data_IF_750706291925
#
_entry.id   IF_750706291925
#
_cell.length_a   1.000
_cell.length_b   1.000
_cell.length_c   1.000
_cell.angle_alpha   90.00
_cell.angle_beta   90.00
_cell.angle_gamma   90.00
#
_symmetry.space_group_name_H-M   'P 1'
#
loop_
_entity.id
_entity.type
_entity.pdbx_description
1 polymer ?
#
# COMPACT_ATOMS: atom_id res chain seq x y z
N UNK A 1 30.57 -68.29 -22.34
CA UNK A 1 31.82 -67.74 -23.07
C UNK A 1 31.44 -66.16 -22.66
N UNK A 2 31.68 -65.27 -22.06
CA UNK A 2 32.56 -64.38 -22.12
C UNK A 2 31.92 -62.48 -22.76
N UNK A 3 31.13 -62.20 -22.27
CA UNK A 3 32.09 -61.12 -21.38
C UNK A 3 32.44 -59.83 -22.51
N UNK A 4 32.29 -58.76 -21.81
CA UNK A 4 32.89 -57.16 -22.28
C UNK A 4 31.92 -56.60 -22.41
N UNK A 5 32.14 -56.18 -20.62
CA UNK A 5 32.57 -54.74 -19.89
C UNK A 5 33.11 -53.67 -20.48
N UNK A 6 32.17 -52.47 -20.11
CA UNK A 6 32.64 -51.53 -19.87
C UNK A 6 32.94 -50.54 -20.96
N UNK A 7 32.62 -49.26 -20.48
CA UNK A 7 32.64 -48.09 -20.65
C UNK A 7 31.44 -46.81 -20.58
N UNK A 8 30.28 -46.63 -19.59
CA UNK A 8 30.74 -45.39 -19.14
C UNK A 8 30.71 -43.85 -20.04
N UNK A 9 29.40 -43.36 -20.12
CA UNK A 9 29.35 -41.70 -20.42
C UNK A 9 28.22 -41.24 -21.01
N UNK A 10 27.63 -40.24 -20.60
CA UNK A 10 26.87 -39.54 -21.12
C UNK A 10 25.46 -39.82 -20.43
N UNK A 11 25.47 -39.35 -19.34
CA UNK A 11 24.04 -38.98 -18.71
C UNK A 11 23.41 -37.16 -19.74
N UNK A 12 22.75 -37.91 -20.54
CA UNK A 12 22.00 -35.95 -21.42
C UNK A 12 20.21 -36.08 -21.32
N UNK A 13 20.15 -36.38 -19.97
CA UNK A 13 19.03 -35.43 -19.37
C UNK A 13 18.59 -33.87 -19.96
N UNK A 14 17.74 -33.70 -20.83
CA UNK A 14 17.34 -32.90 -21.46
C UNK A 14 15.74 -32.50 -20.79
N UNK A 15 16.00 -32.46 -19.68
CA UNK A 15 14.90 -31.89 -19.20
C UNK A 15 14.19 -30.88 -19.80
N UNK A 16 13.13 -30.67 -20.44
CA UNK A 16 12.83 -29.44 -21.17
C UNK A 16 12.13 -28.15 -19.94
N UNK A 17 12.79 -27.72 -19.70
CA UNK A 17 12.69 -26.52 -18.72
C UNK A 17 11.60 -25.65 -19.28
N UNK A 18 10.52 -26.29 -19.30
CA UNK A 18 9.36 -25.30 -19.94
C UNK A 18 9.35 -23.98 -19.44
N UNK A 19 9.96 -22.75 -19.68
CA UNK A 19 9.74 -21.39 -19.47
C UNK A 19 8.62 -21.29 -19.50
N UNK A 20 7.51 -21.51 -18.53
CA UNK A 20 6.33 -20.25 -17.95
C UNK A 20 7.26 -18.93 -17.92
N UNK A 21 6.86 -18.10 -18.59
CA UNK A 21 7.20 -16.34 -18.19
C UNK A 21 5.49 -16.36 -17.09
N UNK A 22 5.78 -17.32 -16.29
CA UNK A 22 4.91 -17.07 -14.73
C UNK A 22 6.05 -16.26 -14.22
N UNK A 23 5.62 -14.79 -13.90
CA UNK A 23 5.88 -14.07 -12.79
C UNK A 23 5.62 -14.80 -11.48
N UNK A 24 6.69 -15.42 -10.89
CA UNK A 24 6.75 -15.88 -9.94
C UNK A 24 6.58 -15.09 -8.62
N UNK A 25 6.73 -13.48 -9.02
CA UNK A 25 7.20 -12.78 -7.60
C UNK A 25 6.34 -11.26 -8.77
N UNK A 26 5.21 -11.80 -8.60
CA UNK A 26 3.91 -10.68 -8.33
C UNK A 26 3.84 -11.09 -6.49
N UNK A 27 4.34 -9.53 -5.11
CA UNK A 27 3.96 -9.79 -4.34
C UNK A 27 2.13 -9.31 -4.36
N UNK A 28 1.47 -10.58 -3.92
CA UNK A 28 0.12 -10.34 -3.72
C UNK A 28 0.31 -10.17 -2.49
N UNK A 29 0.61 -8.51 -1.78
CA UNK A 29 0.02 -8.05 -1.01
C UNK A 29 -1.44 -7.71 -0.87
N UNK A 30 -2.36 -8.78 -0.80
CA UNK A 30 -3.41 -8.97 -0.23
C UNK A 30 -3.08 -9.35 1.58
N UNK A 31 -2.65 -8.17 1.99
CA UNK A 31 -2.66 -8.47 3.15
C UNK A 31 -4.20 -8.80 3.84
N UNK A 32 -4.36 -9.63 4.68
CA UNK A 32 -5.28 -10.01 5.30
C UNK A 32 -5.83 -9.04 6.19
N UNK A 33 -7.54 -8.89 5.75
CA UNK A 33 -8.51 -7.72 5.98
C UNK A 33 -7.90 -7.49 7.05
N UNK A 34 -7.82 -6.30 7.32
CA UNK A 34 -7.25 -6.17 9.10
C UNK A 34 -8.05 -6.10 9.75
N UNK A 35 -7.75 -6.88 11.14
CA UNK A 35 -8.95 -6.81 12.18
C UNK A 35 -10.09 -5.02 12.07
N UNK A 36 -10.97 -5.32 12.46
CA UNK A 36 -11.44 -4.57 12.46
C UNK A 36 -11.24 -3.99 13.68
N UNK A 37 -10.68 -3.00 13.83
CA UNK A 37 -10.40 -1.85 14.74
C UNK A 37 -11.84 -1.44 15.03
N UNK A 38 -12.27 -1.35 16.59
CA UNK A 38 -13.30 -0.08 16.93
C UNK A 38 -12.82 0.51 16.85
N UNK A 39 -13.75 2.05 16.27
CA UNK A 39 -13.25 3.10 15.94
C UNK A 39 -13.72 3.73 17.41
N UNK A 40 -13.19 4.49 17.77
CA UNK A 40 -12.98 5.09 19.35
C UNK A 40 -14.09 6.33 18.91
N UNK A 41 -14.89 7.37 19.98
CA UNK A 41 -15.15 8.73 20.70
C UNK A 41 -14.32 9.74 19.78
N UNK A 42 -14.66 10.43 18.75
CA UNK A 42 -13.47 11.64 18.20
C UNK A 42 -14.05 13.10 19.26
N UNK A 43 -14.51 12.76 20.39
CA UNK A 43 -14.39 13.82 21.21
C UNK A 43 -12.96 14.12 21.94
N UNK A 44 -12.59 12.96 22.32
CA UNK A 44 -11.33 12.84 22.55
C UNK A 44 -9.79 12.79 21.68
N UNK A 45 -8.76 13.69 22.40
CA UNK A 45 -7.68 13.73 21.28
C UNK A 45 -7.09 12.04 21.00
N UNK A 46 -7.01 11.47 22.16
CA UNK A 46 -6.78 10.20 21.69
C UNK A 46 -7.55 9.58 20.89
N UNK A 47 -8.64 9.32 20.95
CA UNK A 47 -9.85 8.50 19.96
C UNK A 47 -9.23 9.28 18.24
N UNK A 48 -9.25 10.69 18.31
CA UNK A 48 -9.03 11.05 16.79
C UNK A 48 -7.84 10.74 16.23
N UNK A 49 -6.62 10.64 17.11
CA UNK A 49 -5.70 10.02 16.76
C UNK A 49 -5.48 8.30 16.59
N UNK A 50 -6.21 7.81 17.20
CA UNK A 50 -6.59 6.03 17.10
C UNK A 50 -7.27 6.13 16.06
N UNK A 51 -8.68 6.49 15.48
CA UNK A 51 -9.21 6.66 14.36
C UNK A 51 -8.56 7.08 12.64
N UNK A 52 -7.67 7.87 13.13
CA UNK A 52 -6.78 8.38 12.30
C UNK A 52 -5.64 7.05 12.12
N UNK A 53 -5.00 6.38 12.46
CA UNK A 53 -4.06 5.59 12.57
C UNK A 53 -5.13 4.59 11.80
N UNK A 54 -5.71 4.00 12.31
CA UNK A 54 -6.82 2.76 11.83
C UNK A 54 -6.67 3.13 10.74
N UNK A 55 -7.40 4.26 10.39
CA UNK A 55 -7.68 4.53 8.85
C UNK A 55 -6.81 4.21 7.80
N UNK A 56 -5.56 4.79 8.05
CA UNK A 56 -4.20 4.93 7.26
C UNK A 56 -3.80 3.08 7.35
N UNK A 57 -3.47 2.96 8.57
CA UNK A 57 -3.37 1.22 8.55
C UNK A 57 -4.08 0.17 7.63
N UNK A 58 -5.96 0.03 7.69
CA UNK A 58 -6.80 -0.50 6.73
C UNK A 58 -6.62 0.74 5.48
N UNK A 59 -6.02 1.70 4.34
CA UNK A 59 -5.86 2.11 3.72
C UNK A 59 -7.63 2.52 3.77
N UNK A 60 -8.35 2.87 4.58
CA UNK A 60 -10.27 3.09 4.23
C UNK A 60 -10.38 4.63 4.40
N UNK A 61 -10.79 4.84 2.56
CA UNK A 61 -11.06 5.85 2.41
C UNK A 61 -12.09 6.40 3.16
N UNK A 62 -12.88 5.85 3.19
CA UNK A 62 -14.29 6.13 3.38
C UNK A 62 -14.50 6.19 5.35
N UNK A 63 -13.59 5.80 6.04
CA UNK A 63 -13.88 5.62 7.53
C UNK A 63 -12.96 6.88 7.44
N UNK A 64 -12.02 7.41 6.79
CA UNK A 64 -11.00 8.66 6.94
C UNK A 64 -11.45 9.68 6.48
N UNK A 65 -13.18 9.61 5.66
CA UNK A 65 -13.69 10.65 5.29
C UNK A 65 -14.44 11.26 6.52
N UNK A 66 -15.41 10.12 7.41
CA UNK A 66 -15.32 10.76 8.57
C UNK A 66 -15.13 11.35 9.84
N UNK A 67 -13.72 11.41 9.76
CA UNK A 67 -13.16 11.99 10.93
C UNK A 67 -12.99 13.82 11.03
N UNK A 68 -13.09 14.40 10.23
CA UNK A 68 -13.24 15.35 9.39
C UNK A 68 -14.65 16.23 8.92
N UNK A 69 -14.53 17.44 9.42
CA UNK A 69 -16.00 18.20 8.79
C UNK A 69 -15.28 18.70 7.28
N UNK A 70 -16.96 17.97 6.93
CA UNK A 70 -16.67 18.13 4.72
C UNK A 70 -16.36 19.87 4.75
N UNK A 71 -17.49 20.83 5.72
CA UNK A 71 -17.51 21.90 5.37
C UNK A 71 -16.88 22.58 5.85
N UNK A 72 -15.66 22.30 7.01
CA UNK A 72 -14.85 23.20 7.47
C UNK A 72 -13.69 22.75 7.96
N UNK A 73 -13.13 21.99 6.83
CA UNK A 73 -11.76 21.13 7.15
C UNK A 73 -10.79 22.26 6.13
N UNK A 74 -9.57 22.10 6.78
CA UNK A 74 -8.66 23.25 6.19
C UNK A 74 -7.15 22.19 6.55
N UNK A 75 -6.41 22.05 5.16
CA UNK A 75 -5.27 21.86 5.31
C UNK A 75 -4.29 22.83 5.22
N UNK A 76 -3.32 23.31 6.22
CA UNK A 76 -2.69 24.48 6.13
C UNK A 76 -1.08 23.77 6.05
N UNK A 77 -0.61 24.14 4.66
CA UNK A 77 0.63 23.84 4.57
C UNK A 77 2.25 24.29 5.45
N UNK A 78 2.82 23.83 5.84
CA UNK A 78 4.14 24.85 6.41
C UNK A 78 4.52 25.98 5.21
N UNK A 79 4.76 27.25 6.04
CA UNK A 79 5.39 28.25 5.33
C UNK A 79 6.54 28.34 4.67
N UNK A 80 7.51 27.11 5.07
CA UNK A 80 8.70 26.46 4.30
C UNK A 80 8.72 25.89 3.42
N UNK A 81 7.44 25.30 3.11
CA UNK A 81 7.37 24.46 1.89
C UNK A 81 6.78 25.25 0.89
N UNK A 82 5.95 26.31 1.25
CA UNK A 82 5.56 27.15 0.41
C UNK A 82 6.12 28.42 -0.29
N UNK A 83 7.22 28.65 0.83
CA UNK A 83 8.28 29.44 0.42
C UNK A 83 9.23 29.82 -0.50
N UNK A 84 9.60 27.87 -0.44
CA UNK A 84 10.16 27.05 -1.15
C UNK A 84 10.48 27.13 -2.47
N UNK A 85 8.88 26.41 -2.69
CA UNK A 85 8.21 26.06 -3.98
C UNK A 85 6.46 26.63 -4.37
N UNK A 86 6.61 27.49 -4.77
CA UNK A 86 5.76 28.70 -4.98
C UNK A 86 4.22 27.87 -5.73
N UNK A 87 4.58 26.66 -6.49
CA UNK A 87 3.64 25.77 -6.83
C UNK A 87 2.91 25.37 -5.72
N UNK A 88 3.26 25.07 -4.77
CA UNK A 88 2.95 24.35 -3.69
C UNK A 88 1.77 25.33 -2.99
N UNK A 89 0.16 25.14 -2.90
CA UNK A 89 -0.61 25.92 -2.31
C UNK A 89 -0.45 25.94 -0.94
N UNK A 90 -0.83 27.30 -0.17
CA UNK A 90 -0.94 28.11 1.21
C UNK A 90 -1.57 26.92 1.88
N UNK A 91 -2.57 26.45 1.50
CA UNK A 91 -3.64 25.78 1.99
C UNK A 91 -4.61 24.52 0.76
N UNK A 92 -5.39 23.88 1.58
CA UNK A 92 -6.69 22.96 0.81
C UNK A 92 -7.65 22.86 1.28
N UNK A 93 -8.69 22.35 0.94
CA UNK A 93 -10.01 22.07 1.14
C UNK A 93 -10.08 20.57 0.87
N UNK A 94 -11.02 19.96 1.61
CA UNK A 94 -11.60 19.03 1.39
C UNK A 94 -11.95 18.08 0.08
N UNK A 95 -11.94 18.95 -1.29
CA UNK A 95 -11.40 17.62 -2.07
C UNK A 95 -10.27 17.80 -2.67
N UNK A 96 -9.48 18.22 -2.42
CA UNK A 96 -8.14 18.42 -2.71
C UNK A 96 -7.57 17.34 -2.21
N UNK A 97 -7.69 17.58 -0.32
CA UNK A 97 -7.27 15.55 0.76
C UNK A 97 -8.30 14.88 0.13
N UNK A 98 -9.62 14.91 0.34
CA UNK A 98 -10.01 13.50 -0.50
C UNK A 98 -9.19 13.23 -2.02
N UNK A 99 -8.72 13.79 -2.80
CA UNK A 99 -8.17 13.69 -3.96
C UNK A 99 -6.59 13.06 -3.38
N UNK A 100 -6.23 13.10 -2.61
CA UNK A 100 -4.91 13.20 -1.46
C UNK A 100 -4.52 12.06 -0.80
N UNK A 101 -5.42 11.65 -0.04
CA UNK A 101 -5.74 10.67 0.54
C UNK A 101 -5.77 9.32 -0.39
N UNK A 102 -6.76 9.28 -1.33
CA UNK A 102 -6.62 8.21 -2.21
C UNK A 102 -5.87 7.81 -2.96
N UNK A 103 -5.15 8.90 -3.65
CA UNK A 103 -3.88 8.60 -4.30
C UNK A 103 -2.97 8.41 -3.30
N UNK A 104 -2.89 8.49 -2.07
CA UNK A 104 -1.44 7.22 -1.08
C UNK A 104 -2.25 6.23 -0.74
N UNK A 105 -3.63 6.00 -0.58
CA UNK A 105 -4.37 4.69 -0.54
C UNK A 105 -4.33 3.77 -1.44
N UNK A 106 -4.17 4.42 -2.84
CA UNK A 106 -4.45 3.32 -3.73
C UNK A 106 -3.12 2.93 -4.53
N UNK A 107 -1.90 3.60 -4.26
CA UNK A 107 -0.78 3.54 -4.59
C UNK A 107 0.17 2.28 -3.98
#
# INVERSE_FOLDING_TARGET
>A
MSRTWTGWRGVLLLVILAATPGCLFSPSSKDPAPPQEDYEKRTTIAGVFHNLTVSYQLRDLDHYKLLFDQNDYQFVFDERDVTEDPDIPESWGWPEEQTSTRNMFES
#
